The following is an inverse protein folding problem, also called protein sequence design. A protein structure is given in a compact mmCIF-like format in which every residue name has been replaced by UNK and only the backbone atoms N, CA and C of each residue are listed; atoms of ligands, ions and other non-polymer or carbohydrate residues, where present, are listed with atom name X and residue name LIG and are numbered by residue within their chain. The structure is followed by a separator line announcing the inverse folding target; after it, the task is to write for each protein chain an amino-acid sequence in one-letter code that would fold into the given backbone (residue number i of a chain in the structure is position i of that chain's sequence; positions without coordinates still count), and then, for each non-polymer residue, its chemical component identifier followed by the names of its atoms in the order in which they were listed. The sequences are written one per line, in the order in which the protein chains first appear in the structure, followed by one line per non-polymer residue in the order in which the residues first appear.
data_IF_868885682261
#
_entry.id   IF_868885682261
#
_cell.length_a   1.000
_cell.length_b   1.000
_cell.length_c   1.000
_cell.angle_alpha   90.00
_cell.angle_beta   90.00
_cell.angle_gamma   90.00
#
_symmetry.space_group_name_H-M   'P 1'
#
loop_
_entity.id
_entity.type
_entity.pdbx_description
1 polymer ?
#
# COMPACT_ATOMS: atom_id res chain seq x y z
N UNK A 1 18.40 -3.01 2.63
CA UNK A 1 17.20 -3.04 1.73
C UNK A 1 16.52 -4.05 2.66
N UNK A 2 15.26 -3.09 3.25
CA UNK A 2 14.53 -3.97 4.47
C UNK A 2 13.20 -4.98 3.66
N UNK A 3 13.72 -6.30 3.69
CA UNK A 3 13.02 -7.65 2.93
C UNK A 3 11.35 -6.95 3.83
N UNK A 4 10.55 -6.78 2.33
CA UNK A 4 9.00 -6.70 3.27
C UNK A 4 8.76 -8.14 4.00
N UNK A 5 7.59 -8.50 4.79
CA UNK A 5 7.18 -9.59 5.78
C UNK A 5 6.70 -10.23 4.31
N UNK A 6 6.97 -11.28 4.77
CA UNK A 6 6.10 -12.21 3.84
C UNK A 6 4.36 -12.18 3.80
N UNK A 7 3.79 -11.82 4.83
CA UNK A 7 2.54 -11.69 5.42
C UNK A 7 2.07 -10.68 6.29
N UNK A 8 2.17 -9.23 6.05
CA UNK A 8 2.15 -8.28 6.53
C UNK A 8 0.90 -7.75 7.44
N UNK A 9 0.72 -7.69 8.40
CA UNK A 9 -0.37 -7.42 9.15
C UNK A 9 -1.17 -5.93 9.22
N UNK A 10 -0.26 -4.81 8.73
CA UNK A 10 -0.62 -3.64 8.74
C UNK A 10 0.07 -2.96 7.84
N UNK A 11 -0.72 -2.59 6.62
CA UNK A 11 -0.70 -2.62 5.29
C UNK A 11 -1.09 -0.63 5.59
N UNK A 12 -0.20 0.11 4.89
CA UNK A 12 -0.78 1.58 4.40
C UNK A 12 -0.30 1.18 3.22
N UNK A 13 -1.94 1.64 2.46
CA UNK A 13 -1.38 1.62 0.84
C UNK A 13 -1.00 3.49 0.34
N UNK A 14 -0.14 3.80 -0.24
CA UNK A 14 -0.13 4.99 -1.04
C UNK A 14 -1.30 5.07 -2.59
N UNK A 15 -1.60 4.08 -3.08
CA UNK A 15 -1.95 3.78 -4.31
C UNK A 15 -3.44 3.16 -4.44
N UNK A 16 -4.10 4.53 -5.23
CA UNK A 16 -5.64 4.17 -5.43
C UNK A 16 -5.90 2.59 -6.11
N UNK A 17 -5.40 1.75 -6.85
CA UNK A 17 -5.71 0.62 -7.69
C UNK A 17 -5.10 -0.66 -6.68
N UNK A 18 -3.83 -0.23 -6.24
CA UNK A 18 -3.66 -0.98 -5.04
C UNK A 18 -4.28 -1.57 -3.71
N UNK A 19 -5.01 -0.20 -3.02
CA UNK A 19 -5.57 -0.22 -2.27
C UNK A 19 -7.20 -1.02 -2.40
N UNK A 20 -7.90 -0.87 -4.04
CA UNK A 20 -8.58 -1.53 -4.47
C UNK A 20 -8.53 -3.15 -4.16
N UNK A 21 -7.56 -3.67 -5.16
CA UNK A 21 -6.68 -4.59 -5.38
C UNK A 21 -6.49 -5.79 -3.47
N UNK A 22 -5.89 -5.12 -2.60
CA UNK A 22 -6.36 -5.37 -1.56
C UNK A 22 -7.52 -5.96 -0.95
N UNK A 23 -8.59 -4.87 -0.72
CA UNK A 23 -9.34 -4.95 -1.18
C UNK A 23 -10.50 -6.35 -1.66
N UNK A 24 -9.97 -6.29 -2.72
CA UNK A 24 -11.07 -7.41 -3.79
C UNK A 24 -10.13 -9.19 -3.46
N UNK A 25 -8.94 -9.02 -2.91
CA UNK A 25 -7.95 -10.34 -2.43
C UNK A 25 -8.16 -10.41 -0.81
N UNK A 26 -9.08 -9.77 -0.29
CA UNK A 26 -9.49 -10.15 1.23
C UNK A 26 -8.74 -9.71 2.08
N UNK A 27 -7.69 -9.11 1.57
CA UNK A 27 -6.28 -8.05 2.54
C UNK A 27 -6.62 -6.84 2.95
N UNK A 28 -8.24 -6.34 3.09
CA UNK A 28 -8.21 -4.92 3.24
C UNK A 28 -8.67 -4.80 4.92
N UNK A 29 -8.89 -5.71 5.73
CA UNK A 29 -8.64 -5.45 7.06
C UNK A 29 -7.43 -5.18 7.45
N UNK A 30 -6.21 -5.77 6.93
CA UNK A 30 -4.81 -5.02 7.02
C UNK A 30 -4.70 -3.80 7.01
N UNK A 31 -5.59 -3.23 5.39
CA UNK A 31 -5.03 -1.75 5.55
C UNK A 31 -5.66 -0.62 6.56
N UNK A 32 -4.20 -0.29 7.14
CA UNK A 32 -4.73 1.09 8.42
C UNK A 32 -3.86 2.64 7.98
N UNK A 33 -3.83 2.33 6.88
CA UNK A 33 -3.91 4.00 6.10
C UNK A 33 -3.61 4.03 4.48
N UNK A 34 -4.76 4.83 4.37
CA UNK A 34 -4.30 5.16 2.48
C UNK A 34 -4.41 6.83 2.29
N UNK A 35 -4.15 6.95 0.92
CA UNK A 35 -4.15 8.10 0.56
C UNK A 35 -5.63 8.89 0.50
N UNK A 36 -5.46 10.25 0.34
CA UNK A 36 -6.88 10.59 -0.03
C UNK A 36 -7.63 10.55 -1.06
N UNK A 37 -6.81 10.27 -2.39
CA UNK A 37 -7.39 9.41 -3.35
C UNK A 37 -7.87 7.93 -3.75
N UNK A 38 -7.55 6.95 -2.13
CA UNK A 38 -8.45 5.64 -2.43
C UNK A 38 -9.38 5.87 -2.00
N UNK A 39 -10.58 5.99 -2.82
CA UNK A 39 -12.11 5.90 -2.57
C UNK A 39 -13.02 4.97 -2.73
N UNK A 40 -11.88 3.91 -3.24
CA UNK A 40 -12.96 2.05 -3.52
C UNK A 40 -12.08 1.41 -2.93
N UNK A 41 -13.13 0.34 -2.19
CA UNK A 41 -14.56 0.31 -2.08
C UNK A 41 -14.59 1.20 -1.34
N UNK A 42 -15.95 2.70 -1.45
CA UNK A 42 -16.03 3.67 -0.19
C UNK A 42 -16.77 3.05 1.18
N UNK A 43 -17.31 1.78 1.21
CA UNK A 43 -17.77 1.36 2.77
C UNK A 43 -16.65 0.95 3.25
N UNK A 44 -15.72 -0.27 3.12
CA UNK A 44 -15.05 -0.83 3.57
C UNK A 44 -13.57 0.05 4.37
N UNK A 45 -13.29 1.35 3.42
CA UNK A 45 -12.54 2.80 3.09
C UNK A 45 -13.61 3.62 4.41
N UNK A 46 -14.40 3.47 4.59
CA UNK A 46 -14.71 3.87 6.20
C UNK A 46 -14.34 3.74 6.82
N UNK A 47 -13.49 4.95 7.80
CA UNK A 47 -12.62 4.90 8.82
C UNK A 47 -10.96 4.52 8.80
N UNK A 48 -10.64 4.23 7.50
CA UNK A 48 -9.34 4.14 7.34
C UNK A 48 -8.89 5.49 7.43
N UNK A 49 -7.45 5.50 8.27
CA UNK A 49 -7.10 6.91 8.69
C UNK A 49 -6.26 7.48 6.89
N UNK A 50 -6.38 8.43 6.90
CA UNK A 50 -5.88 9.36 5.91
C UNK A 50 -4.63 9.79 5.94
N UNK A 51 -3.45 9.47 4.98
CA UNK A 51 -2.18 10.03 5.01
C UNK A 51 -1.61 10.83 3.95
N UNK A 52 -2.64 11.86 3.82
CA UNK A 52 -2.84 12.73 2.49
C UNK A 52 -2.19 12.18 1.22
N UNK A 53 -1.98 13.21 0.12
CA UNK A 53 -2.41 12.38 -1.35
C UNK A 53 -1.02 11.61 -1.88
N UNK A 54 -1.18 11.56 -3.10
CA UNK A 54 -0.09 10.66 -3.66
C UNK A 54 1.21 11.31 -3.76
N UNK A 55 1.89 12.61 -3.79
CA UNK A 55 2.92 13.32 -4.10
C UNK A 55 3.37 13.80 -2.67
N UNK A 56 2.37 13.97 -1.65
CA UNK A 56 2.21 15.20 -0.52
C UNK A 56 2.02 14.22 0.25
N UNK A 57 1.97 12.64 0.49
CA UNK A 57 2.11 12.05 1.87
C UNK A 57 2.74 12.15 2.90
N UNK A 58 1.75 12.71 4.02
CA UNK A 58 2.13 12.96 5.23
C UNK A 58 3.11 11.11 6.11
N UNK A 59 4.39 11.58 5.94
CA UNK A 59 5.27 10.65 6.39
C UNK A 59 5.00 10.63 8.06
N UNK A 60 5.13 11.16 8.78
CA UNK A 60 4.39 11.22 9.85
C UNK A 60 3.35 10.21 10.37
N UNK A 61 2.19 10.64 9.67
CA UNK A 61 1.15 10.15 9.70
C UNK A 61 1.27 8.42 9.46
N UNK A 62 2.34 8.21 8.25
CA UNK A 62 2.51 6.78 8.20
C UNK A 62 2.79 6.16 9.18
N UNK A 63 3.83 7.03 9.52
CA UNK A 63 4.90 6.61 11.06
C UNK A 63 4.24 6.29 12.18
N UNK A 64 3.14 6.96 12.51
CA UNK A 64 2.08 6.99 13.73
C UNK A 64 0.85 5.85 13.28
N UNK A 65 0.61 5.24 12.43
CA UNK A 65 0.24 3.61 12.14
C UNK A 65 0.79 2.92 12.32
N UNK A 66 2.04 2.87 12.37
CA UNK A 66 3.39 1.23 13.10
C UNK A 66 3.15 0.79 11.45
N UNK A 67 3.19 0.60 10.48
CA UNK A 67 2.75 -0.22 8.87
C UNK A 67 4.13 -1.50 9.19
N UNK A 68 3.89 -2.45 9.00
CA UNK A 68 4.53 -3.16 8.50
C UNK A 68 5.05 -3.20 7.47
N UNK A 69 4.13 -3.07 6.45
CA UNK A 69 4.31 -2.76 4.87
C UNK A 69 3.92 -1.49 4.03
N UNK A 70 4.72 -0.55 3.99
CA UNK A 70 3.83 0.56 3.02
C UNK A 70 3.94 -0.09 1.59
N UNK A 71 2.86 -0.13 0.65
CA UNK A 71 3.13 -0.15 -0.75
C UNK A 71 2.73 1.63 -1.44
N UNK A 72 3.76 1.80 -2.46
CA UNK A 72 4.23 2.63 -2.96
C UNK A 72 3.89 2.43 -4.50
N UNK A 73 3.79 3.46 -5.19
CA UNK A 73 4.00 3.19 -7.04
C UNK A 73 5.17 4.66 -7.29
N UNK A 74 6.05 3.73 -8.64
CA UNK A 74 6.87 4.96 -9.20
C UNK A 74 5.94 6.28 -10.01
N UNK A 75 5.14 5.84 -9.59
CA UNK A 75 4.61 7.15 -11.42
C UNK A 75 3.71 8.53 -9.95
N UNK A 76 2.72 7.49 -9.25
CA UNK A 76 2.27 8.39 -7.67
C UNK A 76 3.54 8.55 -7.06
N UNK A 77 4.26 8.33 -6.37
CA UNK A 77 4.92 8.50 -5.31
C UNK A 77 6.30 9.09 -5.35
N UNK A 78 6.55 10.32 -4.63
CA UNK A 78 7.78 10.92 -5.01
C UNK A 78 8.92 9.86 -4.73
N UNK A 79 10.19 9.82 -4.91
CA UNK A 79 11.43 9.56 -4.69
C UNK A 79 11.69 10.02 -2.97
N UNK A 80 11.56 11.17 -3.22
CA UNK A 80 11.54 11.91 -1.52
C UNK A 80 11.10 11.34 -0.23
N UNK A 81 9.87 11.18 -0.93
CA UNK A 81 8.81 10.65 0.26
C UNK A 81 9.19 9.01 0.66
N UNK A 82 9.26 8.02 -1.01
CA UNK A 82 9.85 6.63 -0.56
C UNK A 82 11.10 6.80 0.58
N UNK A 83 12.00 7.86 -0.13
CA UNK A 83 13.09 7.33 0.99
C UNK A 83 13.14 7.71 2.48
N UNK A 84 12.48 8.99 2.71
CA UNK A 84 11.87 9.41 3.64
C UNK A 84 11.08 8.28 4.99
N UNK A 85 10.35 7.48 4.14
CA UNK A 85 9.40 6.52 5.17
C UNK A 85 10.63 5.54 5.20
N UNK A 86 11.44 4.88 4.29
CA UNK A 86 12.74 4.56 4.61
C UNK A 86 13.47 4.77 5.66
N UNK A 87 13.78 5.80 5.84
CA UNK A 87 14.59 6.34 6.76
C UNK A 87 13.88 6.37 8.39
N UNK A 88 12.53 6.30 8.43
CA UNK A 88 12.07 6.02 9.47
C UNK A 88 11.96 4.22 10.15
N UNK A 89 12.81 3.69 9.25
CA UNK A 89 12.93 2.20 9.15
C UNK A 89 11.70 1.43 8.59
N UNK A 90 10.39 1.76 8.15
CA UNK A 90 9.50 1.11 7.10
C UNK A 90 9.91 0.25 6.24
N UNK A 91 9.14 -0.62 6.11
CA UNK A 91 9.56 -1.56 4.71
C UNK A 91 8.53 -0.93 3.93
N UNK A 92 9.04 -0.32 2.69
CA UNK A 92 8.88 0.47 1.29
C UNK A 92 8.37 -1.08 -0.10
N UNK A 93 7.41 -1.13 -0.47
CA UNK A 93 7.50 -1.52 -1.67
C UNK A 93 6.71 -0.56 -2.31
N UNK A 94 7.56 -0.45 -3.55
CA UNK A 94 7.31 0.32 -4.88
C UNK A 94 7.33 -0.39 -6.19
N UNK A 95 6.13 -0.54 -6.58
CA UNK A 95 5.61 -1.20 -7.84
C UNK A 95 5.70 0.02 -9.23
N UNK A 96 6.42 -0.70 -10.43
CA UNK A 96 5.54 0.26 -11.69
C UNK A 96 5.55 -1.04 -12.93
N UNK A 97 4.41 -1.27 -12.83
CA UNK A 97 3.70 -1.99 -13.77
C UNK A 97 3.75 -1.03 -15.30
N UNK A 98 4.18 -1.55 -15.88
CA UNK A 98 4.04 -0.64 -17.38
C UNK A 98 3.44 -1.73 -18.59
N UNK A 99 3.05 -2.78 -18.10
CA UNK A 99 2.29 -3.96 -19.63
C UNK A 99 1.19 -4.55 -18.47
N UNK A 100 0.37 -4.74 -18.91
CA UNK A 100 -0.78 -5.78 -18.79
C UNK A 100 0.11 -6.80 -18.05
N UNK A 101 0.65 -7.34 -18.92
CA UNK A 101 1.86 -8.88 -17.69
C UNK A 101 2.29 -8.52 -16.45
N UNK A 102 2.45 -7.09 -16.34
CA UNK A 102 2.69 -6.66 -15.22
C UNK A 102 2.26 -6.43 -13.97
N UNK A 103 1.06 -5.87 -14.40
CA UNK A 103 -0.35 -5.32 -13.49
C UNK A 103 -0.58 -7.21 -13.09
N UNK A 104 -0.90 -7.93 -13.87
CA UNK A 104 -1.07 -9.35 -13.58
C UNK A 104 -0.34 -10.06 -12.35
N UNK A 105 1.05 -9.93 -12.68
CA UNK A 105 2.27 -9.99 -11.83
C UNK A 105 2.00 -9.21 -10.89
N UNK A 106 1.75 -8.18 -10.77
CA UNK A 106 1.62 -7.49 -9.24
C UNK A 106 0.06 -8.07 -8.42
N UNK A 107 -0.75 -8.31 -9.19
CA UNK A 107 -1.98 -8.89 -8.68
C UNK A 107 -1.60 -10.13 -7.92
N UNK A 108 -0.72 -11.26 -8.45
CA UNK A 108 0.33 -12.36 -7.82
C UNK A 108 1.24 -12.16 -6.70
N UNK A 109 1.75 -10.86 -6.78
CA UNK A 109 2.39 -10.42 -5.88
C UNK A 109 1.67 -10.12 -4.48
N UNK A 110 0.47 -9.39 -4.28
CA UNK A 110 -0.19 -9.05 -3.47
C UNK A 110 -0.90 -10.23 -3.20
N UNK A 111 -1.67 -11.23 -4.13
CA UNK A 111 -1.82 -12.33 -3.35
C UNK A 111 -1.11 -12.79 -2.23
N UNK A 112 0.20 -13.17 -2.86
CA UNK A 112 1.62 -13.90 -2.10
C UNK A 112 1.71 -12.91 -0.81
N UNK A 113 1.13 -11.74 -0.62
CA UNK A 113 0.87 -11.56 1.15
C UNK A 113 -0.03 -12.31 1.94
N UNK A 114 -0.39 -13.16 1.64
CA UNK A 114 -1.28 -14.64 2.77
C UNK A 114 -2.93 -13.55 2.36
N UNK A 115 -3.20 -13.34 1.17
CA UNK A 115 -4.81 -13.54 1.08
C UNK A 115 -5.16 -15.23 1.05
N UNK A 116 -6.06 -15.39 1.51
CA UNK A 116 -7.47 -16.67 0.81
C UNK A 116 -7.24 -16.53 -0.22
N UNK A 117 -7.09 -18.20 -0.93
CA UNK A 117 -7.85 -18.28 -1.96
C UNK A 117 -8.86 -18.58 -2.14
N UNK A 118 -9.74 -17.93 -1.19
CA UNK A 118 -11.50 -17.82 -1.35
C UNK A 118 -11.57 -16.14 -1.70
N UNK A 119 -10.86 -15.64 -2.13
CA UNK A 119 -11.25 -14.15 -2.03
C UNK A 119 -11.36 -13.72 -3.80
#
# INVERSE_FOLDING_TARGET
MGDAPEQPRRIVSLVPSVTEALFALGLGERVVGATDWCVHPAGPLEGVPRVGGTKDTDVEAVVRLSPDLVLANHEENTERTVRALRSHGLSVRVDYPRSVADGVALLAELHALGASDEA
#
